data_IF_458470679925
#
_entry.id   IF_458470679925
#
_cell.length_a   1.000
_cell.length_b   1.000
_cell.length_c   1.000
_cell.angle_alpha   90.00
_cell.angle_beta   90.00
_cell.angle_gamma   90.00
#
_symmetry.space_group_name_H-M   'P 1'
#
loop_
_entity.id
_entity.type
_entity.pdbx_description
1 polymer ?
#
# COMPACT_ATOMS: atom_id res chain seq x y z
N UNK A 1 -62.42 21.76 -52.83
CA UNK A 1 -61.18 22.04 -52.99
C UNK A 1 -60.15 21.36 -51.96
N UNK A 2 -59.59 20.90 -52.10
CA UNK A 2 -58.36 20.24 -51.15
C UNK A 2 -57.48 21.12 -50.78
N UNK A 3 -56.11 21.46 -50.35
CA UNK A 3 -55.57 20.28 -49.85
C UNK A 3 -54.71 20.49 -48.57
N UNK A 4 -53.78 19.97 -47.68
CA UNK A 4 -52.35 20.12 -47.29
C UNK A 4 -52.30 20.11 -45.66
N UNK A 5 -52.17 18.82 -45.31
CA UNK A 5 -51.15 18.24 -44.48
C UNK A 5 -50.13 19.33 -43.85
N UNK A 6 -49.89 18.36 -43.02
CA UNK A 6 -48.94 18.65 -41.72
C UNK A 6 -49.29 17.41 -40.59
N UNK A 7 -48.53 16.08 -40.66
CA UNK A 7 -47.43 16.36 -39.80
C UNK A 7 -47.19 16.49 -38.74
N UNK A 8 -47.17 16.02 -37.60
CA UNK A 8 -46.27 15.53 -36.51
C UNK A 8 -46.19 15.00 -35.46
N UNK A 9 -45.58 14.09 -34.81
CA UNK A 9 -45.44 13.84 -33.43
C UNK A 9 -45.97 11.86 -33.33
N UNK A 10 -45.60 11.23 -34.25
CA UNK A 10 -44.92 9.78 -33.50
C UNK A 10 -43.34 10.38 -32.77
N UNK A 11 -43.31 9.78 -32.09
CA UNK A 11 -41.65 9.70 -31.31
C UNK A 11 -41.93 10.51 -30.54
N UNK A 12 -42.43 10.01 -29.34
CA UNK A 12 -42.23 9.90 -27.59
C UNK A 12 -42.15 8.80 -26.95
N UNK A 13 -41.72 7.91 -27.61
CA UNK A 13 -41.38 6.10 -26.76
C UNK A 13 -40.19 6.56 -26.07
N UNK A 14 -39.99 7.38 -25.02
CA UNK A 14 -38.88 7.93 -24.14
C UNK A 14 -37.92 6.72 -23.49
N UNK A 15 -36.87 6.34 -23.76
CA UNK A 15 -36.26 5.42 -23.15
C UNK A 15 -35.92 5.37 -21.96
N UNK A 16 -36.83 4.04 -21.49
CA UNK A 16 -36.52 3.40 -19.85
C UNK A 16 -35.04 2.59 -20.41
N UNK A 17 -34.05 3.90 -20.05
CA UNK A 17 -32.86 3.55 -19.52
C UNK A 17 -32.89 2.47 -18.72
N UNK A 18 -32.62 0.64 -18.68
CA UNK A 18 -32.21 0.15 -17.86
C UNK A 18 -31.26 0.28 -17.14
N UNK A 19 -31.36 0.93 -16.06
CA UNK A 19 -30.74 0.86 -14.79
C UNK A 19 -30.14 -0.61 -14.26
N UNK A 20 -28.46 -0.95 -15.32
CA UNK A 20 -28.09 -2.42 -14.78
C UNK A 20 -27.69 -1.67 -13.29
N UNK A 21 -28.24 -3.36 -12.12
CA UNK A 21 -27.83 -3.06 -11.18
C UNK A 21 -26.37 -3.44 -11.01
N UNK A 22 -26.00 -2.30 -9.90
CA UNK A 22 -24.66 -1.97 -9.36
C UNK A 22 -24.33 -3.82 -9.20
N UNK A 23 -23.44 -4.53 -10.04
CA UNK A 23 -22.98 -6.04 -9.35
C UNK A 23 -21.78 -5.16 -8.34
N UNK A 24 -22.81 -5.99 -7.18
CA UNK A 24 -21.80 -6.07 -5.95
C UNK A 24 -20.77 -6.49 -5.82
N UNK A 25 -19.49 -5.95 -5.57
CA UNK A 25 -18.50 -6.40 -5.02
C UNK A 25 -18.00 -7.96 -4.97
N UNK A 26 -17.51 -8.82 -5.58
CA UNK A 26 -17.31 -10.02 -4.47
C UNK A 26 -17.04 -9.92 -3.24
N UNK A 27 -16.77 -10.87 -1.78
CA UNK A 27 -16.28 -10.54 -0.54
C UNK A 27 -14.75 -10.63 -1.12
N UNK A 28 -13.93 -9.97 -0.07
CA UNK A 28 -12.37 -9.60 0.01
C UNK A 28 -12.00 -11.57 0.54
N UNK A 29 -10.99 -12.07 -0.24
CA UNK A 29 -10.31 -13.27 0.41
C UNK A 29 -10.03 -12.83 2.13
N UNK A 30 -9.86 -14.01 2.63
CA UNK A 30 -9.61 -13.87 3.86
C UNK A 30 -8.43 -13.21 4.17
N UNK A 31 -7.88 -12.65 4.90
CA UNK A 31 -6.70 -11.85 5.44
C UNK A 31 -5.74 -13.13 5.92
N UNK A 32 -4.67 -13.23 4.97
CA UNK A 32 -3.86 -14.14 5.20
C UNK A 32 -2.28 -13.20 6.18
N UNK A 33 -2.53 -12.27 5.54
CA UNK A 33 -1.07 -11.36 6.21
C UNK A 33 -1.58 -10.20 6.15
N UNK A 34 -0.91 -8.78 6.85
CA UNK A 34 -1.14 -7.34 6.82
C UNK A 34 0.53 -6.85 6.32
N UNK A 35 0.70 -6.57 5.61
CA UNK A 35 1.74 -5.58 5.03
C UNK A 35 1.52 -4.01 6.00
N UNK A 36 2.58 -3.67 6.88
CA UNK A 36 2.59 -2.20 6.98
C UNK A 36 4.22 -1.50 6.41
N UNK A 37 3.93 -0.26 5.82
CA UNK A 37 4.91 -0.14 5.47
C UNK A 37 5.17 1.43 5.84
N UNK A 38 6.33 1.52 6.52
CA UNK A 38 6.24 2.85 7.34
C UNK A 38 7.42 3.60 6.27
N UNK A 39 6.10 4.71 5.98
CA UNK A 39 6.80 5.79 5.07
C UNK A 39 6.61 7.55 5.07
N UNK A 40 7.64 7.91 4.76
CA UNK A 40 7.88 9.30 4.51
C UNK A 40 7.62 9.79 3.25
N UNK A 41 6.82 11.18 3.28
CA UNK A 41 6.42 11.47 1.91
C UNK A 41 7.32 12.14 0.92
N UNK A 42 8.01 12.90 2.03
CA UNK A 42 9.30 13.54 1.38
C UNK A 42 10.58 12.81 0.65
N UNK A 43 10.76 11.61 1.54
CA UNK A 43 11.61 11.00 1.68
C UNK A 43 11.85 10.17 -0.19
N UNK A 44 12.90 10.44 -0.83
CA UNK A 44 13.22 10.05 -2.30
C UNK A 44 13.14 8.37 -2.10
N UNK A 45 13.73 7.38 -1.14
CA UNK A 45 14.27 6.06 -0.80
C UNK A 45 12.35 5.64 -0.72
N UNK A 46 11.43 6.63 0.24
CA UNK A 46 9.77 5.77 0.06
C UNK A 46 9.10 6.61 -1.20
N UNK A 47 9.85 7.16 -2.00
CA UNK A 47 9.14 8.03 -3.04
C UNK A 47 9.04 6.38 -3.89
N UNK A 48 10.38 6.18 -4.62
CA UNK A 48 10.97 5.40 -5.20
C UNK A 48 10.63 3.47 -4.94
N UNK A 49 10.10 3.28 -3.82
CA UNK A 49 9.80 1.88 -3.38
C UNK A 49 8.51 1.47 -3.95
N UNK A 50 7.28 2.86 -4.01
CA UNK A 50 5.95 2.72 -4.30
C UNK A 50 5.76 1.83 -5.85
N UNK A 51 6.84 1.53 -6.78
CA UNK A 51 6.90 1.26 -8.05
C UNK A 51 7.10 -0.39 -7.54
N UNK A 52 7.65 -1.20 -6.30
CA UNK A 52 7.85 -2.60 -5.93
C UNK A 52 6.68 -2.59 -5.07
N UNK A 53 6.24 -1.74 -4.69
CA UNK A 53 5.30 -1.77 -3.74
C UNK A 53 3.84 -2.24 -4.40
N UNK A 54 3.71 -1.49 -5.55
CA UNK A 54 2.13 -1.58 -6.30
C UNK A 54 2.32 -2.53 -6.98
N UNK A 55 3.03 -3.81 -7.45
CA UNK A 55 3.56 -4.69 -7.78
C UNK A 55 3.60 -5.69 -7.57
N UNK A 56 3.67 -5.96 -5.94
CA UNK A 56 3.22 -6.97 -4.79
C UNK A 56 2.07 -6.74 -4.40
N UNK A 57 1.28 -5.43 -4.09
CA UNK A 57 0.41 -5.03 -4.16
C UNK A 57 -0.80 -6.08 -5.22
N UNK A 58 -0.74 -5.77 -6.18
CA UNK A 58 -1.04 -6.48 -7.65
C UNK A 58 -1.10 -8.03 -7.51
N UNK A 59 -0.05 -8.48 -7.55
CA UNK A 59 0.38 -9.96 -6.98
C UNK A 59 -0.29 -10.58 -5.74
N UNK A 60 -0.26 -10.01 -4.93
CA UNK A 60 -0.43 -11.07 -3.50
C UNK A 60 -2.30 -10.13 -2.84
N UNK A 61 -2.85 -8.61 -3.21
CA UNK A 61 -3.87 -8.64 -2.99
C UNK A 61 -4.90 -9.72 -3.03
N UNK A 62 -4.99 -10.28 -4.23
CA UNK A 62 -6.23 -11.39 -4.58
C UNK A 62 -5.57 -12.73 -3.36
N UNK A 63 -4.47 -12.74 -3.26
CA UNK A 63 -4.03 -14.07 -2.50
C UNK A 63 -4.32 -13.94 -1.10
N UNK A 64 -5.24 -12.67 -0.04
CA UNK A 64 -5.17 -12.32 1.12
C UNK A 64 -4.24 -11.72 1.56
N UNK A 65 -3.79 -11.24 1.10
CA UNK A 65 -2.34 -10.04 1.80
C UNK A 65 -2.70 -8.65 1.29
N UNK A 66 -2.89 -7.98 2.46
CA UNK A 66 -3.74 -6.82 3.06
C UNK A 66 -2.26 -5.95 2.90
N UNK A 67 -2.20 -4.23 2.42
CA UNK A 67 -0.92 -3.17 2.60
C UNK A 67 -1.67 -2.00 2.90
N UNK A 68 -1.17 -1.51 4.15
CA UNK A 68 -1.05 -0.41 4.60
C UNK A 68 -0.24 0.44 4.47
N UNK A 69 0.07 1.78 3.77
CA UNK A 69 1.04 2.46 4.07
C UNK A 69 0.99 3.12 5.33
N UNK A 70 1.96 3.65 5.77
CA UNK A 70 2.02 4.31 7.50
C UNK A 70 2.82 5.47 7.32
N UNK A 71 2.17 6.77 7.74
CA UNK A 71 3.28 7.70 7.46
C UNK A 71 3.47 8.56 9.22
N UNK A 72 4.51 8.56 10.06
CA UNK A 72 4.75 8.21 11.20
C UNK A 72 5.31 9.29 11.59
N UNK A 73 5.22 10.16 10.63
CA UNK A 73 5.44 11.88 11.31
C UNK A 73 4.58 12.55 11.42
N UNK A 74 4.07 13.25 12.94
CA UNK A 74 3.18 14.16 13.50
C UNK A 74 3.19 15.74 12.02
N UNK A 75 4.16 15.76 11.78
CA UNK A 75 3.96 17.15 10.63
C UNK A 75 3.35 16.63 9.61
N UNK A 76 3.58 15.45 8.89
CA UNK A 76 2.38 15.05 7.54
C UNK A 76 1.01 15.61 7.68
N UNK A 77 0.43 16.39 6.78
CA UNK A 77 -0.47 16.38 6.99
C UNK A 77 -1.73 15.23 6.21
N UNK A 78 -2.88 15.23 6.12
CA UNK A 78 -3.72 14.34 5.10
C UNK A 78 -3.65 14.57 3.50
N UNK A 79 -3.43 15.88 3.38
CA UNK A 79 -2.83 16.82 2.01
C UNK A 79 -2.02 16.24 1.47
N UNK A 80 -1.01 15.88 2.00
CA UNK A 80 0.50 14.97 1.48
C UNK A 80 0.29 13.82 1.33
N UNK A 81 -0.78 13.22 2.09
CA UNK A 81 -0.78 11.93 2.23
C UNK A 81 -1.66 11.61 0.46
N UNK A 82 -2.89 12.43 0.47
CA UNK A 82 -3.89 12.45 -0.78
C UNK A 82 -2.44 12.72 -2.01
N UNK A 83 -1.63 13.64 -1.84
CA UNK A 83 -0.74 14.20 -3.09
C UNK A 83 0.16 12.75 -3.20
N UNK A 84 0.77 11.80 -2.13
CA UNK A 84 2.01 11.05 -2.53
C UNK A 84 0.90 9.48 -2.99
N UNK A 85 -0.22 9.72 -2.22
CA UNK A 85 -0.77 8.20 -2.78
C UNK A 85 -1.25 8.62 -4.94
N UNK A 86 -2.05 9.73 -4.97
CA UNK A 86 -1.86 10.63 -6.39
C UNK A 86 -0.60 10.58 -7.28
N UNK A 87 0.39 10.98 -6.96
CA UNK A 87 1.89 11.13 -7.56
C UNK A 87 2.36 9.95 -7.85
N UNK A 88 2.30 9.13 -6.71
CA UNK A 88 2.75 7.42 -7.06
C UNK A 88 1.90 6.16 -7.52
N UNK A 89 0.87 6.89 -7.42
CA UNK A 89 -0.71 5.62 -7.66
C UNK A 89 -0.82 4.54 -6.76
N UNK A 90 -0.53 4.62 -5.66
CA UNK A 90 -0.70 3.67 -4.75
C UNK A 90 -1.65 3.12 -4.42
N UNK A 91 -2.36 1.88 -4.80
CA UNK A 91 -3.28 1.20 -4.62
C UNK A 91 -4.17 1.06 -3.68
N UNK A 92 -3.26 0.74 -2.55
CA UNK A 92 -3.78 0.32 -1.09
C UNK A 92 -4.01 1.45 -0.05
N UNK A 93 -4.17 1.44 1.21
CA UNK A 93 -4.78 2.23 2.39
C UNK A 93 -3.54 3.10 2.78
N UNK A 94 -3.82 4.12 2.86
CA UNK A 94 -2.82 4.72 3.33
C UNK A 94 -2.93 5.84 4.75
N UNK A 95 -2.00 6.03 5.69
CA UNK A 95 -2.65 6.01 7.38
C UNK A 95 -1.58 6.81 7.96
N UNK A 96 -2.50 7.90 8.19
CA UNK A 96 -1.27 8.66 8.82
C UNK A 96 -1.23 7.86 10.73
N UNK A 97 0.09 8.21 10.94
CA UNK A 97 0.25 7.69 12.51
C UNK A 97 0.97 8.64 13.34
N UNK A 98 0.39 9.88 13.21
CA UNK A 98 1.13 11.19 14.29
C UNK A 98 1.25 10.73 15.40
N UNK A 99 -0.06 9.89 16.40
CA UNK A 99 0.74 9.25 17.29
C UNK A 99 1.37 8.17 17.53
N UNK A 100 2.16 7.79 16.69
CA UNK A 100 2.88 7.14 16.60
C UNK A 100 2.71 5.23 17.01
N UNK A 101 1.14 5.28 17.17
CA UNK A 101 0.49 3.92 17.90
C UNK A 101 1.63 2.41 17.00
N UNK A 102 0.82 2.89 15.67
CA UNK A 102 1.37 1.39 14.61
C UNK A 102 3.04 1.41 14.87
N UNK A 103 3.94 2.72 14.61
CA UNK A 103 4.98 2.67 14.67
C UNK A 103 5.84 1.99 15.98
N UNK A 104 5.55 2.46 17.06
CA UNK A 104 6.12 2.01 18.22
C UNK A 104 5.30 -0.07 18.59
N UNK A 105 4.00 -0.17 17.95
CA UNK A 105 3.42 -1.46 18.11
C UNK A 105 4.59 -2.42 18.01
N UNK A 106 5.12 -2.01 16.51
CA UNK A 106 5.79 -3.12 15.48
C UNK A 106 7.48 -2.56 15.63
N UNK A 107 7.75 -1.78 16.40
CA UNK A 107 9.13 -1.29 16.67
C UNK A 107 9.83 -0.96 15.30
N UNK A 108 9.02 -0.47 14.62
CA UNK A 108 10.13 0.58 13.10
C UNK A 108 10.30 1.52 13.45
N UNK A 109 11.75 1.93 12.93
CA UNK A 109 12.74 2.93 13.39
C UNK A 109 12.80 3.89 12.20
N UNK A 110 13.12 2.69 11.10
CA UNK A 110 12.88 3.66 9.31
C UNK A 110 12.37 3.69 8.50
N UNK A 111 12.18 4.58 7.36
CA UNK A 111 11.50 5.32 6.61
C UNK A 111 12.50 4.56 5.42
N UNK A 112 12.12 4.15 4.58
CA UNK A 112 11.05 2.99 4.16
C UNK A 112 11.47 1.73 4.76
N UNK A 113 10.31 1.07 6.09
CA UNK A 113 10.52 -0.10 6.39
C UNK A 113 9.42 -0.78 6.30
N UNK A 114 9.24 -2.08 6.30
CA UNK A 114 8.31 -2.85 5.95
C UNK A 114 7.76 -4.11 7.17
N UNK A 115 6.89 -4.14 7.88
CA UNK A 115 6.25 -5.25 8.54
C UNK A 115 5.18 -6.16 8.28
N UNK A 116 5.56 -7.20 7.98
CA UNK A 116 4.20 -8.18 7.60
C UNK A 116 3.76 -8.94 8.44
N UNK A 117 2.59 -8.68 9.03
CA UNK A 117 2.01 -9.45 10.18
C UNK A 117 1.40 -10.62 9.78
N UNK A 118 1.11 -11.52 10.10
CA UNK A 118 0.44 -12.89 10.24
C UNK A 118 -1.33 -12.62 10.29
N UNK A 119 -1.92 -13.60 9.47
CA UNK A 119 -3.23 -13.61 10.32
C UNK A 119 -4.18 -13.47 11.52
N UNK A 120 -3.27 -13.99 12.32
CA UNK A 120 -4.07 -13.53 13.68
C UNK A 120 -3.75 -12.19 14.31
N UNK A 121 -3.12 -11.36 13.48
CA UNK A 121 -2.96 -9.90 13.77
C UNK A 121 -1.90 -9.45 14.94
N UNK A 122 -0.84 -10.30 14.88
CA UNK A 122 0.01 -10.20 16.29
C UNK A 122 1.35 -10.65 15.63
N UNK A 123 1.49 -12.12 14.89
CA UNK A 123 2.85 -12.68 14.71
C UNK A 123 3.24 -11.93 13.67
N UNK A 124 4.63 -11.63 14.28
CA UNK A 124 5.46 -11.11 12.78
C UNK A 124 6.44 -11.52 12.27
N UNK A 125 5.79 -12.21 11.36
CA UNK A 125 6.29 -13.13 9.54
C UNK A 125 8.12 -12.40 9.36
N UNK A 126 7.83 -11.28 8.99
CA UNK A 126 8.66 -10.35 8.43
C UNK A 126 8.76 -8.88 8.88
N UNK A 127 10.12 -8.34 9.33
CA UNK A 127 10.45 -6.70 9.36
C UNK A 127 11.48 -6.73 9.10
N UNK A 128 11.66 -5.27 7.78
CA UNK A 128 12.93 -5.05 7.32
C UNK A 128 12.65 -4.16 5.92
N UNK A 129 14.11 -4.41 4.76
CA UNK A 129 13.48 -3.60 4.14
C UNK A 129 13.00 -4.46 2.73
N UNK A 130 12.47 -3.47 1.37
CA UNK A 130 11.86 -4.06 0.64
C UNK A 130 12.19 -4.88 -0.33
N UNK A 131 13.79 -4.63 -0.76
CA UNK A 131 14.77 -4.96 -1.47
C UNK A 131 15.79 -4.31 -1.46
N UNK A 132 16.67 -5.06 -2.23
CA UNK A 132 18.26 -3.99 -2.15
C UNK A 132 18.19 -2.70 -2.99
N UNK A 133 17.34 -2.29 -3.45
CA UNK A 133 17.61 -1.25 -4.42
C UNK A 133 18.71 0.06 -3.85
N UNK A 134 18.53 0.22 -2.25
CA UNK A 134 19.38 0.66 -2.01
C UNK A 134 20.49 0.28 -1.24
N UNK A 135 21.65 0.33 -1.05
CA UNK A 135 23.06 -0.11 -0.64
C UNK A 135 22.91 0.24 0.90
N UNK A 136 22.59 2.16 0.80
CA UNK A 136 22.98 2.90 2.18
C UNK A 136 22.21 4.16 2.17
N UNK A 137 22.08 5.40 2.19
CA UNK A 137 21.50 6.41 1.85
C UNK A 137 22.34 7.08 0.77
N UNK A 138 21.51 7.30 -0.10
CA UNK A 138 22.17 8.08 -1.58
C UNK A 138 22.72 6.73 -2.43
N UNK A 139 22.99 5.63 -1.91
CA UNK A 139 23.55 4.88 -3.07
C UNK A 139 22.55 3.71 -3.19
N UNK A 140 22.11 4.37 -4.36
CA UNK A 140 21.33 3.50 -5.76
C UNK A 140 21.63 2.75 -6.11
N UNK A 141 21.23 1.07 -6.39
CA UNK A 141 21.85 0.55 -7.25
C UNK A 141 20.92 0.73 -8.51
N UNK A 142 22.06 0.22 -9.86
CA UNK A 142 21.50 0.13 -11.08
C UNK A 142 20.64 -1.19 -11.05
N UNK A 143 20.91 -2.17 -10.71
CA UNK A 143 20.30 -3.70 -10.28
C UNK A 143 19.87 -3.98 -9.10
N UNK A 144 18.84 -4.48 -8.97
CA UNK A 144 18.10 -4.94 -7.76
C UNK A 144 18.16 -6.11 -7.62
N UNK A 145 19.37 -7.25 -6.83
CA UNK A 145 19.44 -8.44 -6.77
C UNK A 145 18.56 -9.06 -5.97
N UNK A 146 17.66 -8.27 -4.78
CA UNK A 146 17.25 -9.71 -3.54
C UNK A 146 15.97 -8.90 -3.29
N UNK A 147 15.02 -9.22 -3.00
CA UNK A 147 14.08 -9.08 -3.15
C UNK A 147 13.13 -9.77 -1.73
N UNK A 148 13.55 -9.02 -0.77
CA UNK A 148 13.03 -9.70 0.86
C UNK A 148 11.69 -9.78 1.33
N UNK A 149 10.79 -8.09 0.90
CA UNK A 149 9.35 -8.76 0.84
C UNK A 149 8.75 -9.49 0.34
N UNK A 150 9.11 -9.80 -1.50
CA UNK A 150 8.43 -10.38 -1.82
C UNK A 150 8.35 -11.67 -1.59
N UNK A 151 9.85 -12.21 -0.84
CA UNK A 151 10.42 -13.83 -0.64
C UNK A 151 9.42 -13.94 0.62
N UNK A 152 9.29 -12.84 1.24
CA UNK A 152 8.84 -13.03 2.81
C UNK A 152 7.41 -13.58 2.31
N UNK A 153 6.61 -12.46 1.10
CA UNK A 153 4.86 -12.51 1.12
C UNK A 153 4.85 -13.96 -0.04
N UNK A 154 5.58 -14.74 -0.65
CA UNK A 154 5.65 -15.89 -1.35
C UNK A 154 5.80 -17.05 -0.22
N UNK A 155 6.91 -16.85 0.85
CA UNK A 155 6.54 -18.15 2.12
C UNK A 155 5.23 -17.99 2.53
N UNK A 156 4.71 -16.54 2.77
CA UNK A 156 3.37 -16.61 4.15
C UNK A 156 2.09 -17.04 3.61
N UNK A 157 2.04 -16.20 1.98
CA UNK A 157 0.98 -17.10 1.20
C UNK A 157 0.82 -18.92 0.93
N UNK A 158 2.51 -19.18 1.38
CA UNK A 158 2.40 -20.88 1.00
C UNK A 158 2.07 -21.78 2.32
N UNK A 159 1.97 -20.83 3.06
CA UNK A 159 2.26 -21.11 4.81
C UNK A 159 3.19 -21.76 5.00
N UNK A 160 4.45 -21.29 4.56
CA UNK A 160 6.02 -21.37 5.17
C UNK A 160 6.31 -20.65 5.77
N UNK A 161 7.61 -20.94 6.79
CA UNK A 161 8.06 -20.08 7.82
C UNK A 161 9.08 -19.46 6.58
N UNK A 162 9.19 -17.83 6.89
CA UNK A 162 10.25 -16.85 6.27
C UNK A 162 12.02 -17.23 6.48
N UNK A 163 12.47 -17.54 5.97
CA UNK A 163 13.75 -17.83 5.58
C UNK A 163 14.64 -16.86 6.23
N UNK A 164 14.65 -15.47 6.04
CA UNK A 164 15.00 -14.52 6.90
C UNK A 164 14.20 -13.47 7.31
N UNK A 165 13.34 -13.61 8.55
CA UNK A 165 12.49 -13.20 9.32
C UNK A 165 12.59 -11.75 9.46
N UNK A 166 13.95 -11.24 9.18
CA UNK A 166 14.58 -9.78 9.56
C UNK A 166 15.64 -9.59 8.89
N UNK A 167 15.62 -8.19 8.16
CA UNK A 167 16.78 -7.36 7.60
C UNK A 167 16.56 -6.05 7.85
N UNK A 168 17.79 -5.34 7.45
CA UNK A 168 18.22 -4.36 7.82
C UNK A 168 17.53 -3.32 6.99
N UNK A 169 16.93 -2.24 7.28
CA UNK A 169 16.24 -1.12 6.40
C UNK A 169 17.22 0.00 5.95
N UNK A 170 17.16 0.45 4.87
CA UNK A 170 17.80 1.73 4.14
C UNK A 170 16.69 2.77 4.11
N UNK A 171 17.59 3.53 4.99
CA UNK A 171 16.32 4.70 5.33
C UNK A 171 16.48 5.80 5.91
N UNK A 172 16.11 7.08 6.24
CA UNK A 172 15.93 8.07 7.50
C UNK A 172 14.97 7.27 8.50
N UNK A 173 15.95 7.78 9.90
CA UNK A 173 15.24 7.49 11.21
C UNK A 173 14.18 8.51 11.23
N UNK A 174 12.52 7.74 12.11
CA UNK A 174 11.90 7.80 12.62
C UNK A 174 11.91 8.25 13.97
N UNK A 175 11.52 9.64 13.77
CA UNK A 175 11.76 10.24 15.02
C UNK A 175 10.60 9.83 16.69
N UNK A 176 11.33 8.11 16.91
CA UNK A 176 10.23 8.25 17.68
C UNK A 176 9.87 8.56 19.00
N UNK A 177 8.71 9.22 19.53
CA UNK A 177 8.35 9.61 20.42
C UNK A 177 8.59 8.60 21.55
N UNK A 178 9.63 9.40 22.86
CA UNK A 178 9.36 8.30 24.11
C UNK A 178 10.23 7.30 24.10
N UNK A 179 10.85 6.85 22.93
CA UNK A 179 12.12 6.04 23.64
C UNK A 179 13.21 6.48 23.46
N UNK A 180 14.03 6.42 24.16
CA UNK A 180 15.78 6.87 24.99
C UNK A 180 16.29 6.88 23.19
N UNK A 181 17.28 7.61 22.67
CA UNK A 181 17.91 7.40 21.67
C UNK A 181 18.68 6.16 21.77
N UNK A 182 19.15 5.34 20.96
CA UNK A 182 19.61 4.32 20.37
C UNK A 182 20.75 4.52 20.69
N UNK A 183 21.40 4.84 21.92
CA UNK A 183 23.15 4.87 22.07
C UNK A 183 23.99 3.90 21.33
#
# INVERSE_FOLDING_TARGET
>A
MPPRLLLLCWWALGLLGALSPARAAAPAPPTVATVYVFLAETCPISQSCTLTLRELHRQYAARGVRFVGVFPDEQTRPADVILFRKTYQVPFELKLDAGQQLTRRWGARITPEVVVVAADGRTVAYQGRIDNAYAALGQRRTVVTTHELADALAAVVAGKAVAQPRTEAVGCFINVKGLPAAN
#
